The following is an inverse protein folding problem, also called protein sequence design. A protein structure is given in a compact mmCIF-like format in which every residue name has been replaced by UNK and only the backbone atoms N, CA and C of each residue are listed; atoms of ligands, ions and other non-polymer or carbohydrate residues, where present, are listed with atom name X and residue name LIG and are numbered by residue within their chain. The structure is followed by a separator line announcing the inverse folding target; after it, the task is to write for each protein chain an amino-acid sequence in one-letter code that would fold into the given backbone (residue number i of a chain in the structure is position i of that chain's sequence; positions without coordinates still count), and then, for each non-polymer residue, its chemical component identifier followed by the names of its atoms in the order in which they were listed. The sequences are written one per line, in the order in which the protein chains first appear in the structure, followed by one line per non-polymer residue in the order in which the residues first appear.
data_IF_251653218604
#
_entry.id   IF_251653218604
#
_cell.length_a   1.000
_cell.length_b   1.000
_cell.length_c   1.000
_cell.angle_alpha   90.00
_cell.angle_beta   90.00
_cell.angle_gamma   90.00
#
_symmetry.space_group_name_H-M   'P 1'
#
loop_
_entity.id
_entity.type
_entity.pdbx_description
1 polymer ?
#
# COMPACT_ATOMS: atom_id res chain seq x y z
N UNK A 1 -9.04 -0.98 -25.70
CA UNK A 1 -8.42 -0.41 -24.48
C UNK A 1 -7.77 -0.63 -23.78
N UNK A 2 -6.12 -0.05 -24.09
CA UNK A 2 -4.84 -0.40 -23.09
C UNK A 2 -5.15 0.06 -21.55
N UNK A 3 -5.17 -0.78 -20.33
CA UNK A 3 -5.26 -0.31 -19.13
C UNK A 3 -3.89 0.31 -18.71
N UNK A 4 -3.35 0.43 -19.71
CA UNK A 4 -1.70 1.14 -19.09
C UNK A 4 -1.46 2.51 -19.76
N UNK A 5 -2.83 3.21 -20.03
CA UNK A 5 -3.18 4.66 -20.76
C UNK A 5 -4.03 4.97 -20.21
N UNK A 6 -4.73 4.70 -19.22
CA UNK A 6 -5.82 4.68 -18.05
C UNK A 6 -5.57 5.99 -18.10
N UNK A 7 -6.14 7.04 -18.06
CA UNK A 7 -6.64 8.60 -17.34
C UNK A 7 -6.76 7.84 -15.53
N UNK A 8 -6.24 9.32 -14.90
CA UNK A 8 -6.69 9.18 -13.56
C UNK A 8 -7.85 8.97 -12.68
N UNK A 9 -9.01 8.71 -12.96
CA UNK A 9 -9.91 8.57 -12.49
C UNK A 9 -10.27 7.21 -12.72
N UNK A 10 -9.82 6.10 -13.91
CA UNK A 10 -9.95 4.78 -13.49
C UNK A 10 -8.61 3.73 -13.28
N UNK A 11 -7.47 5.07 -13.05
CA UNK A 11 -6.77 4.37 -12.04
C UNK A 11 -6.92 4.35 -10.49
N UNK A 12 -7.81 5.36 -9.80
CA UNK A 12 -8.31 5.47 -8.92
C UNK A 12 -9.29 4.36 -7.98
N UNK A 13 -10.46 4.01 -9.58
CA UNK A 13 -11.28 3.19 -9.06
C UNK A 13 -10.30 1.54 -8.92
N UNK A 14 -9.38 1.15 -9.91
CA UNK A 14 -8.31 -0.31 -10.02
C UNK A 14 -7.87 0.12 -8.45
N UNK A 15 -7.14 1.26 -8.31
CA UNK A 15 -6.80 1.21 -6.68
C UNK A 15 -7.45 1.07 -5.50
N UNK A 16 -8.86 1.04 -5.65
CA UNK A 16 -9.75 0.76 -4.72
C UNK A 16 -10.14 -0.41 -4.56
N UNK A 17 -9.90 -1.13 -5.65
CA UNK A 17 -10.10 -2.61 -5.72
C UNK A 17 -9.59 -3.88 -4.77
N UNK A 18 -8.24 -3.86 -4.27
CA UNK A 18 -7.65 -3.91 -3.73
C UNK A 18 -8.47 -4.47 -2.31
N UNK A 19 -9.29 -3.17 -1.49
CA UNK A 19 -9.42 -3.31 -0.73
C UNK A 19 -10.82 -4.36 -0.71
N UNK A 20 -12.09 -4.27 -1.66
CA UNK A 20 -12.60 -4.66 -1.95
C UNK A 20 -12.56 -6.48 -2.16
N UNK A 21 -11.39 -6.87 -2.53
CA UNK A 21 -11.20 -8.09 -3.38
C UNK A 21 -10.17 -8.87 -2.90
N UNK A 22 -9.51 -8.07 -1.52
CA UNK A 22 -8.70 -9.11 -0.94
C UNK A 22 -9.27 -9.60 0.20
N UNK A 23 -10.36 -9.29 0.95
CA UNK A 23 -10.61 -10.09 1.76
C UNK A 23 -11.80 -11.47 1.61
N UNK A 24 -11.89 -11.10 0.07
CA UNK A 24 -12.29 -12.23 -0.54
C UNK A 24 -12.23 -13.16 -1.08
N UNK A 25 -10.67 -13.08 -1.26
CA UNK A 25 -9.74 -14.00 -2.03
C UNK A 25 -9.10 -14.40 -0.75
N UNK A 26 -8.91 -13.49 0.55
CA UNK A 26 -8.35 -14.74 1.38
C UNK A 26 -9.39 -15.34 2.34
N UNK A 27 -10.57 -15.00 2.16
CA UNK A 27 -12.01 -16.12 2.88
C UNK A 27 -11.35 -17.39 1.58
N UNK A 28 -11.64 -17.40 0.40
CA UNK A 28 -11.03 -18.37 -0.38
C UNK A 28 -10.14 -19.48 0.16
N UNK A 29 -8.89 -18.58 0.04
CA UNK A 29 -7.50 -18.84 0.07
C UNK A 29 -8.19 -19.68 1.45
N UNK A 30 -8.05 -19.10 2.64
CA UNK A 30 -8.19 -19.78 3.95
C UNK A 30 -8.77 -21.24 3.84
N UNK A 31 -9.74 -21.82 2.74
CA UNK A 31 -10.58 -22.75 2.92
C UNK A 31 -9.50 -24.08 1.79
N UNK A 32 -8.56 -23.56 1.52
CA UNK A 32 -7.43 -24.50 0.87
C UNK A 32 -6.16 -24.55 1.31
N UNK A 33 -5.86 -23.95 2.39
CA UNK A 33 -4.73 -23.53 3.26
C UNK A 33 -4.87 -23.16 4.62
N UNK A 34 -4.12 -23.84 5.39
CA UNK A 34 -4.52 -23.47 6.71
C UNK A 34 -3.54 -21.67 6.94
N UNK A 35 -3.44 -21.21 6.60
CA UNK A 35 -3.26 -19.55 6.39
C UNK A 35 -4.05 -18.67 6.85
N UNK A 36 -5.43 -19.65 7.56
CA UNK A 36 -6.47 -18.75 8.72
C UNK A 36 -5.84 -17.62 9.64
N UNK A 37 -4.53 -18.35 9.92
CA UNK A 37 -3.93 -17.85 11.44
C UNK A 37 -3.22 -16.81 11.49
N UNK A 38 -3.12 -16.58 9.96
CA UNK A 38 -1.84 -15.30 10.02
C UNK A 38 -3.05 -13.85 9.84
N UNK A 39 -2.69 -12.80 10.84
CA UNK A 39 -3.54 -11.64 10.65
C UNK A 39 -3.39 -10.75 10.14
N UNK A 40 -2.81 -11.07 9.16
CA UNK A 40 -2.95 -10.52 7.41
C UNK A 40 -3.56 -10.43 6.42
N UNK A 41 -3.96 -9.80 5.35
CA UNK A 41 -4.49 -10.02 4.22
C UNK A 41 -2.95 -10.99 3.34
N UNK A 42 -3.49 -11.84 3.00
CA UNK A 42 -2.22 -12.39 2.00
C UNK A 42 -2.12 -11.94 0.50
N UNK A 43 -3.37 -11.47 0.25
CA UNK A 43 -3.84 -11.27 -1.38
C UNK A 43 -3.63 -9.85 -1.38
N UNK A 44 -3.65 -8.72 -0.18
CA UNK A 44 -3.38 -7.24 -0.35
C UNK A 44 -2.43 -6.78 -1.10
N UNK A 45 -1.08 -7.34 -0.63
CA UNK A 45 0.05 -6.69 -0.92
C UNK A 45 0.20 -7.24 -2.88
N UNK A 46 0.19 -8.36 -3.01
CA UNK A 46 -0.30 -8.75 -4.43
C UNK A 46 -0.96 -8.13 -5.46
N UNK A 47 -2.21 -7.62 -5.36
CA UNK A 47 -3.63 -6.98 -5.45
C UNK A 47 -2.99 -5.74 -5.62
N UNK A 48 -2.32 -4.94 -4.83
CA UNK A 48 -1.79 -3.96 -4.72
C UNK A 48 -0.54 -3.61 -5.82
N UNK A 49 -0.02 -4.51 -6.36
CA UNK A 49 1.13 -4.36 -6.98
C UNK A 49 0.51 -4.48 -8.33
N UNK A 50 -0.07 -5.69 -8.68
CA UNK A 50 -0.85 -5.86 -9.92
C UNK A 50 -2.28 -4.69 -10.23
N UNK A 51 -3.18 -4.17 -9.66
CA UNK A 51 -3.88 -2.84 -9.52
C UNK A 51 -3.43 -1.50 -9.10
N UNK A 52 -2.70 -1.59 -8.30
CA UNK A 52 -1.82 -0.11 -8.73
C UNK A 52 -0.98 0.41 -9.04
N UNK A 53 -0.12 -0.33 -9.16
CA UNK A 53 1.56 -0.19 -9.40
C UNK A 53 1.81 -0.60 -11.09
N UNK A 54 0.92 -1.96 -11.65
CA UNK A 54 1.38 -2.42 -12.78
C UNK A 54 1.18 -1.26 -13.84
N UNK A 55 -0.17 -0.95 -13.64
CA UNK A 55 -0.50 0.21 -15.40
C UNK A 55 0.47 0.78 -14.83
N UNK A 56 1.48 1.66 -14.65
CA UNK A 56 2.46 2.10 -14.63
C UNK A 56 3.44 1.63 -15.57
N UNK A 57 3.24 0.36 -16.29
CA UNK A 57 4.45 0.05 -16.53
C UNK A 57 3.77 -0.03 -18.31
N UNK A 58 4.70 0.85 -18.59
CA UNK A 58 4.42 0.85 -20.29
C UNK A 58 5.29 0.19 -20.79
N UNK A 59 6.15 -0.24 -20.54
CA UNK A 59 7.20 -1.26 -21.23
C UNK A 59 6.27 -2.70 -22.15
N UNK A 60 6.91 -3.10 -22.86
CA UNK A 60 6.24 -3.93 -23.71
C UNK A 60 7.00 -5.21 -23.40
N UNK A 61 8.38 -5.44 -23.16
CA UNK A 61 9.57 -6.23 -23.09
C UNK A 61 9.12 -6.44 -21.60
N UNK A 62 9.03 -7.95 -21.64
CA UNK A 62 9.32 -8.55 -19.93
C UNK A 62 8.23 -7.76 -19.19
N UNK A 63 6.89 -7.43 -19.88
CA UNK A 63 6.10 -6.98 -19.24
C UNK A 63 5.72 -7.79 -17.62
N UNK A 64 5.45 -9.01 -18.06
CA UNK A 64 4.70 -9.82 -17.02
C UNK A 64 5.82 -10.10 -16.20
N UNK A 65 7.10 -10.32 -16.30
CA UNK A 65 8.19 -10.32 -14.68
C UNK A 65 8.00 -9.23 -13.98
N UNK A 66 8.04 -8.16 -15.03
CA UNK A 66 8.15 -6.96 -14.00
C UNK A 66 6.78 -6.89 -12.87
N UNK A 67 5.38 -7.21 -13.59
CA UNK A 67 4.10 -7.38 -13.09
C UNK A 67 4.42 -8.20 -11.53
N UNK A 68 5.02 -9.72 -11.81
CA UNK A 68 4.94 -10.47 -10.71
C UNK A 68 6.28 -9.80 -9.90
N UNK A 69 7.36 -8.70 -10.69
CA UNK A 69 8.34 -8.50 -9.46
C UNK A 69 7.52 -7.38 -8.54
N UNK A 70 6.58 -6.54 -9.25
CA UNK A 70 5.78 -5.44 -8.14
C UNK A 70 4.43 -6.15 -7.34
N UNK A 71 4.08 -7.31 -7.94
CA UNK A 71 3.68 -8.05 -6.69
C UNK A 71 4.40 -8.65 -5.43
N UNK A 72 5.28 -9.30 -5.70
CA UNK A 72 6.05 -9.48 -4.79
C UNK A 72 7.19 -9.03 -4.16
N UNK A 73 7.19 -7.62 -4.63
CA UNK A 73 7.80 -6.63 -4.01
C UNK A 73 6.89 -5.83 -2.95
N UNK A 74 5.97 -5.63 -3.66
CA UNK A 74 4.68 -4.94 -2.67
C UNK A 74 3.94 -6.16 -1.85
N UNK A 75 4.34 -7.35 -2.12
CA UNK A 75 4.07 -7.95 -1.07
C UNK A 75 4.77 -8.06 0.16
N UNK A 76 6.12 -8.23 0.30
CA UNK A 76 7.22 -7.72 0.26
C UNK A 76 6.95 -6.87 2.07
N UNK A 77 7.17 -5.73 0.71
CA UNK A 77 6.72 -4.09 1.85
C UNK A 77 5.79 -4.40 2.61
N UNK A 78 4.59 -4.64 2.35
CA UNK A 78 3.68 -4.68 3.20
C UNK A 78 3.62 -5.46 4.12
N UNK A 79 4.09 -6.69 3.85
CA UNK A 79 4.43 -7.86 5.27
C UNK A 79 5.12 -7.27 6.37
N UNK A 80 6.47 -6.21 5.33
CA UNK A 80 7.31 -5.74 6.71
C UNK A 80 6.91 -4.76 7.62
N UNK A 81 6.56 -3.64 6.60
CA UNK A 81 5.55 -2.56 7.32
C UNK A 81 4.79 -3.69 8.57
N UNK A 82 3.54 -4.27 8.32
CA UNK A 82 2.36 -4.41 9.08
C UNK A 82 3.58 -5.41 10.36
N UNK A 83 4.38 -5.64 10.07
CA UNK A 83 5.27 -6.40 10.87
C UNK A 83 5.85 -5.26 11.57
N UNK A 84 6.89 -4.40 11.26
CA UNK A 84 6.83 -3.40 11.87
C UNK A 84 6.16 -2.58 12.77
N UNK A 85 5.21 -2.36 12.16
CA UNK A 85 4.34 -1.70 13.57
C UNK A 85 3.59 -2.68 14.39
N UNK A 86 3.60 -3.82 14.70
CA UNK A 86 3.54 -4.68 15.62
C UNK A 86 4.20 -5.04 16.30
N UNK A 87 5.80 -5.48 16.06
CA UNK A 87 7.07 -5.39 17.07
C UNK A 87 7.21 -4.25 17.22
N UNK A 88 6.97 -3.16 17.28
CA UNK A 88 7.26 -1.61 17.63
C UNK A 88 6.26 -1.76 18.82
N UNK A 89 4.82 -1.49 18.57
CA UNK A 89 3.94 -1.59 19.69
C UNK A 89 3.98 -2.59 20.66
N UNK A 90 4.50 -3.75 20.32
CA UNK A 90 4.70 -4.86 21.68
C UNK A 90 5.56 -4.06 22.96
N UNK A 91 6.62 -4.13 22.60
CA UNK A 91 7.36 -3.43 23.83
C UNK A 91 7.50 -2.08 24.41
N UNK A 92 6.95 -1.43 23.10
CA UNK A 92 6.33 0.16 24.11
C UNK A 92 5.52 0.10 24.46
N UNK A 93 4.53 -0.10 24.35
CA UNK A 93 2.98 0.15 25.10
C UNK A 93 3.24 -0.80 26.81
N UNK A 94 4.35 -0.87 27.16
CA UNK A 94 4.80 -1.07 28.50
C UNK A 94 5.58 -0.16 29.23
N UNK A 95 6.09 1.18 28.35
CA UNK A 95 6.51 2.00 28.85
C UNK A 95 6.16 3.62 28.40
N UNK A 96 5.36 3.42 27.57
CA UNK A 96 4.92 5.26 27.38
C UNK A 96 3.64 5.37 27.51
N UNK A 97 2.68 6.25 27.46
CA UNK A 97 1.55 6.73 27.03
C UNK A 97 0.97 6.04 25.49
N UNK A 98 -0.08 5.30 25.39
CA UNK A 98 -0.22 4.52 24.26
C UNK A 98 -0.04 5.58 22.38
N UNK A 99 -0.36 6.33 22.51
CA UNK A 99 -1.03 7.52 21.36
C UNK A 99 0.09 8.31 21.09
N UNK A 100 1.31 8.57 21.43
CA UNK A 100 2.42 9.02 21.40
C UNK A 100 3.14 7.70 20.66
N UNK A 101 3.34 6.65 21.15
CA UNK A 101 3.43 5.38 20.57
C UNK A 101 3.04 4.31 19.09
N UNK A 102 1.42 4.79 18.91
CA UNK A 102 1.55 4.64 17.81
C UNK A 102 1.69 5.46 16.69
N UNK A 103 1.12 6.85 16.85
CA UNK A 103 2.01 8.10 16.11
C UNK A 103 3.39 7.69 15.48
N UNK A 104 4.35 7.40 16.71
CA UNK A 104 5.50 7.18 16.08
C UNK A 104 6.43 5.78 15.57
N UNK A 105 5.25 4.64 15.58
CA UNK A 105 5.28 3.90 14.80
C UNK A 105 4.67 3.75 13.50
N UNK A 106 3.62 3.64 13.75
CA UNK A 106 2.44 4.02 12.23
C UNK A 106 2.75 4.90 11.31
N UNK A 107 3.50 6.25 11.46
CA UNK A 107 3.62 7.22 10.19
C UNK A 107 5.04 6.82 9.89
N UNK A 108 6.24 7.07 10.69
CA UNK A 108 7.63 6.74 9.66
C UNK A 108 7.31 5.30 9.06
N UNK A 109 6.99 4.17 9.74
CA UNK A 109 6.89 3.16 8.59
C UNK A 109 5.82 3.14 7.34
N UNK A 110 4.76 4.31 7.88
CA UNK A 110 4.08 4.04 6.00
C UNK A 110 4.70 5.13 5.36
N UNK A 111 5.53 6.29 5.33
CA UNK A 111 6.29 6.81 5.09
C UNK A 111 7.45 6.13 4.18
N UNK A 112 8.20 5.24 4.72
CA UNK A 112 9.46 4.34 4.48
C UNK A 112 8.78 2.84 3.91
N UNK A 113 7.70 2.64 3.93
CA UNK A 113 7.33 1.09 3.14
C UNK A 113 6.68 2.30 1.83
N UNK A 114 6.24 3.53 2.04
CA UNK A 114 5.57 4.30 0.54
C UNK A 114 6.26 4.41 -0.19
N UNK A 115 7.95 5.56 0.09
CA UNK A 115 8.71 5.40 -0.50
C UNK A 115 9.61 4.45 -1.19
N UNK A 116 9.39 3.25 -0.26
CA UNK A 116 10.09 1.61 -0.94
C UNK A 116 9.24 1.22 -2.17
N UNK A 117 8.28 1.14 -1.74
CA UNK A 117 7.01 1.13 -2.98
C UNK A 117 7.44 2.17 -4.01
N UNK A 118 7.58 3.39 -4.33
CA UNK A 118 8.07 4.32 -5.52
C UNK A 118 9.08 3.82 -5.90
N UNK A 119 10.32 3.68 -4.95
CA UNK A 119 11.76 2.83 -5.94
C UNK A 119 11.62 2.05 -6.15
N UNK A 120 10.80 1.01 -6.00
CA UNK A 120 10.30 -0.01 -6.34
C UNK A 120 9.92 0.20 -8.09
N UNK A 121 8.81 0.58 -7.86
CA UNK A 121 7.90 1.72 -9.17
C UNK A 121 9.13 2.12 -9.99
N UNK A 122 9.95 2.71 -9.55
CA UNK A 122 10.44 3.51 -10.71
C UNK A 122 11.34 2.55 -10.70
N UNK A 123 12.05 1.74 -10.37
CA UNK A 123 13.04 1.23 -11.47
C UNK A 123 12.64 -0.10 -11.62
N UNK A 124 11.46 -0.68 -11.26
CA UNK A 124 10.61 -1.85 -12.48
C UNK A 124 9.96 -1.36 -13.57
N UNK A 125 9.31 -0.55 -13.34
CA UNK A 125 8.29 0.31 -14.62
C UNK A 125 9.42 1.79 -15.49
N UNK A 126 10.68 1.27 -14.96
CA UNK A 126 11.69 2.57 -15.71
C UNK A 126 10.86 3.70 -15.77
N UNK A 127 10.46 4.36 -14.89
CA UNK A 127 9.77 5.76 -14.81
C UNK A 127 10.98 6.90 -14.48
N UNK A 128 10.90 7.67 -15.58
CA UNK A 128 11.85 8.97 -15.24
C UNK A 128 11.24 9.98 -13.81
N UNK A 129 12.13 9.81 -12.54
CA UNK A 129 11.70 10.27 -11.23
C UNK A 129 11.95 11.76 -11.13
N UNK A 130 11.40 12.86 -11.09
CA UNK A 130 11.75 14.39 -10.71
C UNK A 130 11.84 14.22 -8.81
N UNK A 131 12.20 15.18 -8.53
CA UNK A 131 12.38 15.94 -7.46
C UNK A 131 10.62 15.55 -6.73
N UNK A 132 10.01 16.37 -7.23
CA UNK A 132 8.37 15.94 -6.73
C UNK A 132 7.86 14.07 -6.94
N UNK A 133 8.34 13.39 -7.42
CA UNK A 133 7.92 12.63 -7.45
C UNK A 133 8.37 11.77 -5.80
N UNK A 134 8.87 11.92 -5.57
CA UNK A 134 9.77 11.94 -4.02
C UNK A 134 9.19 12.35 -3.23
N UNK A 135 8.74 13.64 -3.06
CA UNK A 135 7.70 14.47 -2.28
C UNK A 135 6.20 14.18 -2.39
N UNK A 136 5.76 13.87 -3.15
CA UNK A 136 4.15 12.69 -3.01
C UNK A 136 4.62 11.89 -2.73
N UNK A 137 5.47 11.03 -2.86
CA UNK A 137 5.35 9.32 -2.49
C UNK A 137 5.57 9.48 -1.02
N UNK A 138 6.41 10.81 -0.45
CA UNK A 138 6.03 11.07 1.26
C UNK A 138 4.97 11.17 1.78
N UNK A 139 4.61 12.46 0.95
CA UNK A 139 3.26 12.74 1.37
C UNK A 139 2.26 11.86 1.28
N UNK A 140 1.85 11.04 0.27
CA UNK A 140 1.57 9.87 0.79
C UNK A 140 1.47 8.74 1.51
N UNK A 141 2.73 8.39 1.65
CA UNK A 141 3.26 7.71 2.92
C UNK A 141 2.55 8.38 4.41
N UNK A 142 3.32 9.77 4.65
CA UNK A 142 2.62 10.46 5.32
C UNK A 142 0.90 10.33 5.98
N UNK A 143 -0.14 10.82 4.95
CA UNK A 143 -1.38 10.96 4.88
C UNK A 143 -1.66 9.20 5.20
N UNK A 144 -1.32 8.05 4.75
CA UNK A 144 -1.45 6.69 5.40
C UNK A 144 -1.23 6.49 6.93
N UNK A 145 0.25 6.95 7.17
CA UNK A 145 0.68 6.96 8.28
C UNK A 145 -0.29 7.90 9.50
N UNK A 146 -0.66 9.23 9.15
CA UNK A 146 -2.02 9.89 10.09
C UNK A 146 -2.82 9.09 9.83
N UNK A 147 -3.77 8.80 8.73
CA UNK A 147 -4.68 7.84 8.98
C UNK A 147 -4.93 6.77 9.95
N UNK A 148 -3.85 5.82 9.60
CA UNK A 148 -3.29 4.73 10.87
C UNK A 148 -3.25 5.10 12.36
N UNK A 149 -3.10 6.30 12.27
CA UNK A 149 -3.02 6.82 13.64
C UNK A 149 -4.34 7.58 13.87
N UNK A 150 -5.30 8.27 13.67
CA UNK A 150 -6.54 9.19 14.03
C UNK A 150 -7.36 7.41 13.81
N UNK A 151 -7.37 6.62 12.94
CA UNK A 151 -9.14 5.58 13.05
C UNK A 151 -8.10 4.76 14.34
N UNK A 152 -6.89 4.44 15.17
CA UNK A 152 -6.94 3.91 16.43
C UNK A 152 -7.26 5.22 17.45
N UNK A 153 -7.22 5.96 17.06
CA UNK A 153 -7.19 7.17 18.19
C UNK A 153 -9.05 7.26 18.46
N UNK A 154 -9.89 7.49 16.96
CA UNK A 154 -11.33 7.21 17.12
C UNK A 154 -11.52 5.82 17.28
N UNK A 155 -11.45 4.54 17.67
CA UNK A 155 -11.53 3.51 18.24
C UNK A 155 -10.98 2.42 19.13
N UNK A 156 -10.41 2.98 19.88
CA UNK A 156 -9.29 2.56 20.83
C UNK A 156 -9.67 0.99 21.45
N UNK A 157 -10.94 0.56 21.32
CA UNK A 157 -11.54 -0.23 22.26
C UNK A 157 -11.46 -1.69 20.98
N UNK A 158 -11.93 -1.13 19.51
CA UNK A 158 -11.95 -2.09 18.78
C UNK A 158 -13.19 -2.66 18.32
N UNK A 159 -14.27 -1.78 18.96
CA UNK A 159 -15.36 -2.53 19.24
C UNK A 159 -16.50 -2.25 18.45
N UNK A 160 -16.20 -1.39 17.41
CA UNK A 160 -17.36 -0.50 17.12
C UNK A 160 -17.10 -1.03 15.23
N UNK A 161 -16.36 -1.70 14.87
CA UNK A 161 -16.64 -1.28 13.44
C UNK A 161 -15.44 -2.59 12.65
N UNK A 162 -15.57 -3.85 13.09
CA UNK A 162 -14.87 -5.13 12.28
C UNK A 162 -14.30 -5.09 11.31
N UNK A 163 -15.57 -4.49 10.22
CA UNK A 163 -15.75 -4.19 8.95
C UNK A 163 -14.93 -2.85 8.34
N UNK A 164 -15.55 -1.89 8.80
CA UNK A 164 -14.79 -0.60 8.87
C UNK A 164 -13.26 -0.59 9.28
N UNK A 165 -12.79 -1.44 9.95
CA UNK A 165 -10.98 -1.17 11.19
C UNK A 165 -10.77 -2.10 9.94
N UNK A 166 -11.32 -3.19 9.07
CA UNK A 166 -10.14 -3.89 7.67
C UNK A 166 -10.22 -3.14 6.28
N UNK A 167 -11.40 -1.73 6.34
CA UNK A 167 -11.31 -1.17 5.64
C UNK A 167 -10.68 -0.26 5.31
N UNK A 168 -10.15 0.79 6.04
CA UNK A 168 -9.89 1.99 6.36
C UNK A 168 -8.45 2.72 5.76
N UNK A 169 -7.45 1.69 6.46
CA UNK A 169 -5.85 2.19 6.57
C UNK A 169 -5.80 1.59 5.14
N UNK A 170 -5.79 0.74 5.07
CA UNK A 170 -5.88 -0.28 3.46
C UNK A 170 -6.28 0.78 2.31
N UNK A 171 -7.32 1.44 2.43
CA UNK A 171 -7.91 2.54 1.26
C UNK A 171 -6.75 3.83 1.18
N UNK A 172 -6.40 3.96 1.79
CA UNK A 172 -5.62 5.63 1.69
C UNK A 172 -4.45 5.15 1.03
N UNK A 173 -3.73 4.32 1.91
CA UNK A 173 -2.57 3.74 1.00
C UNK A 173 -2.41 3.57 -0.83
N UNK A 174 -3.25 2.22 -1.18
CA UNK A 174 -2.96 2.61 -2.94
C UNK A 174 -3.89 3.83 -3.62
N UNK A 175 -4.72 4.37 -2.80
CA UNK A 175 -5.14 5.87 -3.65
C UNK A 175 -3.89 6.85 -3.54
N UNK A 176 -3.29 7.16 -2.50
CA UNK A 176 -2.18 8.18 -2.10
C UNK A 176 -1.15 7.68 -2.74
N UNK A 177 -0.85 6.03 -2.64
CA UNK A 177 0.70 5.83 -3.93
C UNK A 177 0.01 6.24 -5.11
N UNK A 178 -1.14 5.95 -5.82
CA UNK A 178 -1.20 5.95 -7.33
C UNK A 178 -1.64 7.35 -7.59
N UNK A 179 -2.02 8.51 -6.83
CA UNK A 179 -1.84 9.58 -7.24
C UNK A 179 -0.41 10.12 -7.26
N UNK A 180 0.10 10.01 -6.20
CA UNK A 180 2.02 10.34 -5.77
C UNK A 180 2.49 10.09 -7.09
N UNK A 181 2.38 8.79 -7.56
CA UNK A 181 3.25 8.45 -8.50
C UNK A 181 2.56 8.84 -10.20
N UNK A 182 1.01 9.19 -10.05
CA UNK A 182 0.31 9.49 -11.39
C UNK A 182 1.07 11.17 -11.51
N UNK A 183 0.84 12.11 -10.58
CA UNK A 183 1.37 13.30 -10.56
C UNK A 183 2.66 13.65 -10.55
N UNK A 184 3.72 12.44 -9.80
CA UNK A 184 5.32 12.91 -10.01
C UNK A 184 5.88 12.05 -10.95
N UNK A 185 5.54 11.63 -11.74
CA UNK A 185 6.34 11.09 -12.89
C UNK A 185 6.32 12.04 -13.77
N UNK A 186 7.23 12.16 -14.61
CA UNK A 186 7.87 13.25 -16.13
C UNK A 186 6.57 12.35 -16.89
N UNK A 187 5.94 13.60 -17.13
CA UNK A 187 4.67 13.18 -18.47
C UNK A 187 5.36 12.90 -19.95
N UNK A 188 6.53 13.32 -19.65
CA UNK A 188 7.89 12.98 -21.08
C UNK A 188 8.34 11.71 -21.01
N UNK A 189 7.93 11.16 -20.16
CA UNK A 189 8.38 9.60 -20.29
C UNK A 189 7.49 8.63 -21.47
N UNK A 190 6.66 8.74 -21.74
CA UNK A 190 5.53 8.29 -22.22
C UNK A 190 5.40 8.04 -24.12
N UNK A 191 6.21 8.46 -24.49
CA UNK A 191 6.82 8.61 -25.76
C UNK A 191 7.83 7.61 -25.93
#
# INVERSE_FOLDING_TARGET
MNIFQLKLIPRLVLASLPLFASPWLDDILSRFTDWSQLFFSQTYGPLFGLLVLAPFITATRARTIRIIALCVVTYAVYYAATWCIIETQRPLVAWFETEFLRFSSAVPVAVVATLALAAATAWIAPLRTSRRYWIYAGLAGLATGLEFWIIDEINPSGRYMDWLFVLQPVWIWPVSTCVAIYFGRDPESTN
#
